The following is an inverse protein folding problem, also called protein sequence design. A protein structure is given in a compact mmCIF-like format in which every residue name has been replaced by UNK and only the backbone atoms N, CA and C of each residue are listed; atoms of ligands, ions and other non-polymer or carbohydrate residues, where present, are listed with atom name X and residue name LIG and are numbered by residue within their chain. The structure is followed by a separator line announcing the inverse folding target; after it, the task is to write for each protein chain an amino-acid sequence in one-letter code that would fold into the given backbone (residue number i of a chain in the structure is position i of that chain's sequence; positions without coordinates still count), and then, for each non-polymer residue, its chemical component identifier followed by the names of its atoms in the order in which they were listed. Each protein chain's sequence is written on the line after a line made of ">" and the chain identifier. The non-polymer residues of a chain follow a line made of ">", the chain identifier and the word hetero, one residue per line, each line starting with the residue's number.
data_IF_714061020423
#
_entry.id   IF_714061020423
#
_cell.length_a   1.000
_cell.length_b   1.000
_cell.length_c   1.000
_cell.angle_alpha   90.00
_cell.angle_beta   90.00
_cell.angle_gamma   90.00
#
_symmetry.space_group_name_H-M   'P 1'
#
loop_
_entity.id
_entity.type
_entity.pdbx_description
1 polymer ?
#
# COMPACT_ATOMS: atom_id res chain seq x y z
N UNK A 1 -26.53 -20.70 -8.19
CA UNK A 1 -25.74 -21.99 -7.28
C UNK A 1 -26.60 -23.05 -7.66
N UNK A 2 -25.27 -23.83 -8.00
CA UNK A 2 -25.55 -25.19 -8.18
C UNK A 2 -24.39 -26.15 -7.53
N UNK A 3 -25.45 -26.54 -6.59
CA UNK A 3 -24.92 -27.26 -5.39
C UNK A 3 -25.21 -28.87 -5.79
N UNK A 4 -26.18 -29.47 -6.46
CA UNK A 4 -26.63 -30.25 -6.35
C UNK A 4 -26.43 -31.06 -7.81
N UNK A 5 -26.01 -32.59 -8.41
CA UNK A 5 -25.71 -33.62 -9.01
C UNK A 5 -27.53 -33.64 -10.44
N UNK A 6 -28.36 -32.52 -10.04
CA UNK A 6 -29.37 -32.58 -10.63
C UNK A 6 -29.40 -31.68 -11.54
N UNK A 7 -29.38 -31.54 -12.63
CA UNK A 7 -29.58 -30.46 -13.96
C UNK A 7 -28.64 -30.21 -15.13
N UNK A 8 -28.75 -32.11 -15.76
CA UNK A 8 -28.83 -31.66 -17.26
C UNK A 8 -29.41 -30.75 -17.78
N UNK A 9 -30.61 -30.59 -17.29
CA UNK A 9 -31.75 -29.77 -17.60
C UNK A 9 -32.04 -28.11 -17.80
N UNK A 10 -30.84 -27.82 -16.61
CA UNK A 10 -30.56 -26.26 -16.01
C UNK A 10 -30.06 -25.70 -17.61
N UNK A 11 -29.48 -26.23 -18.03
CA UNK A 11 -28.33 -26.05 -18.77
C UNK A 11 -28.75 -25.46 -20.30
N UNK A 12 -29.78 -26.10 -20.71
CA UNK A 12 -30.28 -25.83 -21.75
C UNK A 12 -31.72 -24.62 -21.66
N UNK A 13 -31.68 -24.54 -20.51
CA UNK A 13 -33.06 -22.93 -20.02
C UNK A 13 -32.25 -22.08 -19.99
N UNK A 14 -30.51 -21.67 -19.64
CA UNK A 14 -29.48 -20.63 -19.74
C UNK A 14 -29.27 -20.60 -21.13
N UNK A 15 -29.36 -21.76 -22.02
CA UNK A 15 -29.05 -21.24 -23.51
C UNK A 15 -29.92 -20.02 -23.90
N UNK A 16 -31.64 -20.05 -23.91
CA UNK A 16 -32.61 -19.41 -24.11
C UNK A 16 -32.03 -17.70 -23.70
N UNK A 17 -31.23 -17.52 -23.20
CA UNK A 17 -30.70 -16.10 -22.61
C UNK A 17 -30.16 -15.49 -23.65
N UNK A 18 -29.34 -16.71 -24.54
CA UNK A 18 -28.74 -16.04 -25.77
C UNK A 18 -27.40 -15.11 -25.43
N UNK A 19 -26.82 -15.03 -24.12
CA UNK A 19 -25.46 -15.05 -23.72
C UNK A 19 -24.31 -16.49 -23.99
N UNK A 20 -24.15 -16.97 -24.95
CA UNK A 20 -23.36 -18.17 -25.14
C UNK A 20 -23.56 -18.99 -24.01
N UNK A 21 -22.37 -19.88 -23.85
CA UNK A 21 -22.12 -21.17 -22.94
C UNK A 21 -22.06 -20.64 -21.64
N UNK A 22 -23.63 -21.25 -20.94
CA UNK A 22 -22.92 -21.20 -19.23
C UNK A 22 -22.37 -21.86 -18.44
N UNK A 23 -21.65 -21.19 -17.72
CA UNK A 23 -20.70 -21.59 -17.10
C UNK A 23 -21.33 -21.99 -15.10
N UNK A 24 -21.14 -23.42 -15.23
CA UNK A 24 -21.98 -23.67 -13.92
C UNK A 24 -20.79 -23.07 -12.94
N UNK A 25 -20.94 -22.97 -11.30
CA UNK A 25 -20.62 -22.45 -10.80
C UNK A 25 -21.39 -22.03 -9.07
N UNK A 26 -20.56 -23.24 -8.00
CA UNK A 26 -20.84 -23.25 -7.00
C UNK A 26 -19.89 -22.03 -5.97
N UNK A 27 -20.61 -21.39 -5.22
CA UNK A 27 -20.30 -20.70 -4.38
C UNK A 27 -19.72 -21.37 -2.66
N UNK A 28 -20.20 -22.70 -3.01
CA UNK A 28 -20.13 -23.17 -1.19
C UNK A 28 -19.11 -24.45 -1.53
N UNK A 29 -19.20 -24.84 -2.68
CA UNK A 29 -17.85 -25.83 -2.54
C UNK A 29 -16.83 -25.76 -3.62
N UNK A 30 -16.53 -23.86 -4.60
CA UNK A 30 -15.99 -23.25 -5.27
C UNK A 30 -15.65 -24.59 -6.87
N UNK A 31 -16.33 -25.44 -6.64
CA UNK A 31 -16.56 -25.89 -8.28
C UNK A 31 -16.93 -25.23 -9.28
N UNK A 32 -16.43 -25.46 -10.27
CA UNK A 32 -16.37 -24.76 -12.17
C UNK A 32 -16.03 -23.33 -11.80
N UNK A 33 -15.23 -22.55 -10.66
CA UNK A 33 -14.80 -21.62 -10.32
C UNK A 33 -13.37 -21.28 -11.53
N UNK A 34 -12.90 -21.97 -11.67
CA UNK A 34 -11.52 -22.22 -12.26
C UNK A 34 -11.96 -22.07 -13.87
N UNK A 35 -12.42 -22.95 -14.12
CA UNK A 35 -13.22 -22.97 -15.83
C UNK A 35 -13.50 -21.26 -15.99
N UNK A 36 -14.60 -20.83 -15.48
CA UNK A 36 -14.94 -19.52 -15.45
C UNK A 36 -13.72 -18.41 -15.36
N UNK A 37 -12.50 -18.94 -14.75
CA UNK A 37 -11.53 -17.53 -14.48
C UNK A 37 -10.46 -18.28 -15.67
N UNK A 38 -10.54 -19.20 -16.52
CA UNK A 38 -9.99 -18.93 -17.45
C UNK A 38 -10.27 -18.48 -19.15
N UNK A 39 -11.61 -18.86 -18.56
CA UNK A 39 -12.61 -18.55 -20.39
C UNK A 39 -12.33 -16.55 -19.80
N UNK A 40 -12.61 -16.10 -18.02
CA UNK A 40 -12.94 -15.02 -18.23
C UNK A 40 -11.19 -14.12 -18.57
N UNK A 41 -10.08 -14.87 -18.34
CA UNK A 41 -8.66 -14.47 -18.62
C UNK A 41 -8.59 -14.24 -20.03
N UNK A 42 -9.27 -15.56 -20.94
CA UNK A 42 -8.81 -15.58 -22.57
C UNK A 42 -9.89 -14.01 -22.92
N UNK A 43 -10.75 -13.43 -22.57
CA UNK A 43 -11.16 -12.49 -22.69
C UNK A 43 -11.24 -11.07 -22.25
N UNK A 44 -10.67 -11.11 -21.49
CA UNK A 44 -10.12 -9.72 -20.52
C UNK A 44 -8.79 -9.03 -22.09
N UNK A 45 -8.91 -7.87 -22.29
CA UNK A 45 -8.24 -6.98 -23.20
C UNK A 45 -7.16 -6.89 -22.86
N UNK A 46 -5.98 -7.37 -23.61
CA UNK A 46 -4.84 -7.27 -23.72
C UNK A 46 -4.49 -6.47 -23.28
N UNK A 47 -4.06 -6.19 -22.02
CA UNK A 47 -2.91 -5.33 -21.26
C UNK A 47 -1.52 -4.73 -22.15
N UNK A 48 -2.04 -3.80 -22.51
CA UNK A 48 -0.79 -3.07 -23.28
C UNK A 48 -0.28 -2.66 -21.41
N UNK A 49 0.68 -3.47 -21.06
CA UNK A 49 1.84 -3.10 -20.30
C UNK A 49 2.46 -1.83 -20.58
N UNK A 50 2.01 -0.64 -21.28
CA UNK A 50 2.17 0.40 -21.15
C UNK A 50 3.73 0.85 -20.72
N UNK A 51 4.73 0.87 -21.74
CA UNK A 51 5.92 1.10 -21.55
C UNK A 51 6.60 0.70 -19.94
N UNK A 52 6.73 -0.05 -19.07
CA UNK A 52 7.30 0.12 -17.79
C UNK A 52 8.06 1.55 -17.63
N UNK A 53 7.68 2.55 -17.27
CA UNK A 53 8.43 3.59 -16.85
C UNK A 53 8.09 3.27 -15.43
N UNK A 54 9.72 3.17 -14.77
CA UNK A 54 10.35 3.00 -13.75
C UNK A 54 9.45 3.33 -12.78
N UNK A 55 8.11 2.78 -12.64
CA UNK A 55 6.73 3.77 -11.60
C UNK A 55 6.73 3.41 -10.61
N UNK A 56 6.70 3.77 -9.55
CA UNK A 56 6.36 4.11 -8.01
C UNK A 56 5.17 4.16 -7.61
N UNK A 57 4.06 3.51 -7.37
CA UNK A 57 2.50 3.97 -7.02
C UNK A 57 2.73 4.27 -5.76
N UNK A 58 2.20 5.61 -5.61
CA UNK A 58 2.47 6.12 -4.00
C UNK A 58 1.17 6.31 -3.64
N UNK A 59 0.50 5.82 -2.47
CA UNK A 59 -0.75 5.91 -1.63
C UNK A 59 0.08 7.36 -0.62
N UNK A 60 -0.84 8.21 -0.51
CA UNK A 60 -0.92 8.76 1.07
C UNK A 60 -2.11 9.12 1.72
N UNK A 61 -1.94 8.21 2.97
CA UNK A 61 -3.12 7.84 3.77
C UNK A 61 -2.89 8.48 5.36
N UNK A 62 -4.14 8.26 5.80
CA UNK A 62 -4.30 8.95 7.34
C UNK A 62 -5.31 9.41 7.66
N UNK A 63 -5.48 9.85 8.81
CA UNK A 63 -6.82 10.84 9.61
C UNK A 63 -6.89 11.89 8.84
N UNK A 64 -8.35 12.19 9.09
CA UNK A 64 -8.89 13.49 8.53
C UNK A 64 -7.42 14.92 9.24
N UNK A 65 -7.16 15.61 8.97
CA UNK A 65 -6.62 16.81 9.36
C UNK A 65 -5.18 16.41 9.80
N UNK A 66 -4.65 15.28 9.28
CA UNK A 66 -3.24 15.17 10.00
C UNK A 66 -2.10 16.00 8.73
N UNK A 67 -2.86 16.53 7.40
CA UNK A 67 -2.16 17.39 6.63
C UNK A 67 -1.86 16.19 5.07
N UNK A 68 -2.13 15.87 5.34
CA UNK A 68 -2.08 14.78 3.49
C UNK A 68 -1.67 15.62 2.28
N UNK A 69 -2.96 16.73 2.59
CA UNK A 69 -2.88 17.16 0.93
C UNK A 69 -2.13 18.73 1.14
N UNK A 70 -1.61 19.07 2.37
CA UNK A 70 -0.93 20.12 2.60
C UNK A 70 0.41 19.51 2.10
N UNK A 71 0.87 18.16 2.72
CA UNK A 71 2.32 17.57 2.00
C UNK A 71 2.18 17.07 0.40
N UNK A 72 1.33 16.89 -0.27
CA UNK A 72 0.84 16.74 -1.56
C UNK A 72 1.20 17.55 -2.16
N UNK A 73 0.24 18.59 -1.71
CA UNK A 73 0.46 20.13 -2.87
C UNK A 73 1.76 20.71 -2.41
N UNK A 74 2.45 20.51 -1.49
CA UNK A 74 3.75 21.01 -1.00
C UNK A 74 4.97 20.10 -2.39
N UNK A 75 4.71 18.72 -2.35
CA UNK A 75 5.88 17.81 -2.93
C UNK A 75 5.24 18.12 -4.59
N UNK A 76 4.49 17.98 -5.03
CA UNK A 76 3.64 18.17 -6.42
C UNK A 76 3.95 19.82 -6.51
N UNK A 77 4.51 21.04 -5.79
CA UNK A 77 4.75 22.35 -6.19
C UNK A 77 5.62 23.13 -5.62
N UNK A 78 6.86 21.90 -6.01
CA UNK A 78 8.29 22.66 -5.40
C UNK A 78 8.84 22.45 -7.27
N UNK A 79 9.54 23.88 -7.20
CA UNK A 79 10.06 24.03 -8.72
C UNK A 79 10.95 23.32 -9.20
N UNK A 80 11.67 22.41 -8.52
CA UNK A 80 12.69 21.52 -9.14
C UNK A 80 11.95 20.03 -9.47
N UNK A 81 10.42 19.78 -9.37
CA UNK A 81 9.62 18.38 -9.48
C UNK A 81 9.18 18.80 -10.89
N UNK A 82 9.39 17.66 -11.74
CA UNK A 82 8.68 18.00 -13.16
C UNK A 82 7.47 17.40 -13.05
N UNK A 83 6.39 17.68 -12.77
CA UNK A 83 4.96 17.48 -12.94
C UNK A 83 4.54 17.30 -14.60
N UNK A 84 4.47 15.93 -15.18
CA UNK A 84 3.84 15.81 -16.15
C UNK A 84 2.64 15.60 -16.65
N UNK A 85 1.69 16.55 -17.29
CA UNK A 85 0.50 16.31 -17.36
C UNK A 85 0.05 15.52 -18.69
N UNK A 86 0.67 14.14 -18.39
CA UNK A 86 -0.11 12.89 -19.52
C UNK A 86 -1.85 12.65 -19.88
N UNK A 87 -1.50 13.82 -20.61
CA UNK A 87 -3.47 13.19 -21.07
C UNK A 87 -3.45 12.14 -22.38
N UNK A 88 -3.90 10.98 -21.76
CA UNK A 88 -3.87 9.68 -22.95
C UNK A 88 -4.15 8.56 -21.77
N UNK A 89 -4.17 8.47 -20.36
CA UNK A 89 -4.13 7.03 -19.77
C UNK A 89 -5.81 7.17 -19.52
N UNK A 90 -6.78 6.55 -20.19
CA UNK A 90 -7.85 6.97 -19.87
C UNK A 90 -8.59 5.37 -18.69
N UNK A 91 -8.20 6.12 -17.67
CA UNK A 91 -9.41 5.62 -16.55
C UNK A 91 -9.29 6.09 -15.01
N UNK A 92 -8.06 7.06 -14.77
CA UNK A 92 -7.62 7.71 -13.24
C UNK A 92 -7.33 8.95 -13.70
N UNK A 93 -8.15 9.30 -13.67
CA UNK A 93 -8.64 11.30 -14.24
C UNK A 93 -7.84 11.79 -12.74
N UNK A 94 -7.61 11.05 -11.53
CA UNK A 94 -7.47 11.64 -10.14
C UNK A 94 -5.92 11.40 -9.78
N UNK A 95 -5.15 10.24 -10.50
CA UNK A 95 -3.54 10.57 -10.18
C UNK A 95 -2.89 11.53 -10.47
N UNK A 96 -1.71 11.62 -9.76
CA UNK A 96 -0.88 13.00 -10.05
C UNK A 96 0.65 12.10 -10.48
N UNK A 97 1.05 12.36 -11.43
CA UNK A 97 2.85 12.18 -11.45
C UNK A 97 3.83 12.86 -11.48
N UNK A 98 4.50 12.64 -10.34
CA UNK A 98 5.94 13.16 -10.18
C UNK A 98 7.20 12.41 -10.89
N UNK A 99 8.04 13.50 -11.90
CA UNK A 99 9.39 12.45 -11.79
C UNK A 99 10.32 13.19 -10.88
N UNK A 100 11.19 12.51 -10.49
CA UNK A 100 11.82 12.52 -9.36
C UNK A 100 13.26 11.64 -9.20
N UNK A 101 14.65 12.08 -9.25
CA UNK A 101 15.84 11.72 -9.74
C UNK A 101 15.77 10.43 -10.91
N UNK A 102 15.10 10.86 -11.58
CA UNK A 102 15.17 9.99 -12.71
C UNK A 102 13.88 8.47 -12.49
N UNK A 103 12.93 8.35 -11.45
CA UNK A 103 12.11 7.86 -11.54
C UNK A 103 10.50 8.38 -11.41
N UNK A 104 9.59 7.80 -12.29
CA UNK A 104 8.32 8.06 -11.63
C UNK A 104 7.79 8.29 -10.65
N UNK A 105 7.05 8.71 -9.51
CA UNK A 105 6.55 8.28 -8.74
C UNK A 105 4.63 8.70 -9.51
N UNK A 106 3.89 8.20 -9.10
CA UNK A 106 2.69 8.34 -9.12
C UNK A 106 1.43 7.94 -8.33
N UNK A 107 0.93 9.73 -7.75
CA UNK A 107 0.60 9.15 -6.58
C UNK A 107 -1.63 9.06 -6.60
N UNK A 108 -1.44 7.93 -6.16
CA UNK A 108 -2.74 7.27 -6.51
C UNK A 108 -3.60 8.26 -5.68
N UNK A 109 -4.95 8.30 -6.29
CA UNK A 109 -5.92 9.37 -5.81
C UNK A 109 -5.95 10.41 -5.35
N UNK A 110 -5.18 11.49 -5.79
CA UNK A 110 -4.80 12.72 -5.43
C UNK A 110 -5.56 13.37 -5.34
N UNK A 111 -7.26 13.39 -6.44
CA UNK A 111 -8.43 13.97 -6.70
C UNK A 111 -9.15 14.41 -5.01
N UNK A 112 -9.57 13.12 -4.10
CA UNK A 112 -9.79 13.57 -2.91
C UNK A 112 -8.80 14.45 -1.96
N UNK A 113 -7.49 14.18 -2.21
CA UNK A 113 -6.89 14.61 -1.18
C UNK A 113 -6.81 16.45 -2.06
N UNK A 114 -7.14 16.50 -3.04
CA UNK A 114 -6.75 17.93 -3.53
C UNK A 114 -7.81 18.65 -3.63
N UNK A 115 -9.16 18.23 -3.16
CA UNK A 115 -10.68 18.60 -3.21
C UNK A 115 -11.47 18.89 -1.68
N UNK A 116 -10.36 18.43 -0.29
CA UNK A 116 -10.28 18.23 1.22
C UNK A 116 -9.58 19.92 1.31
N UNK A 117 -9.08 20.30 0.59
CA UNK A 117 -8.56 21.38 0.80
C UNK A 117 -9.62 22.91 0.62
N UNK A 118 -10.50 22.49 -0.06
CA UNK A 118 -11.63 23.47 -0.32
C UNK A 118 -13.01 23.36 0.65
N UNK A 119 -13.08 22.29 1.01
CA UNK A 119 -14.92 21.76 1.54
C UNK A 119 -14.79 20.93 3.37
N UNK A 120 -15.78 21.58 3.81
CA UNK A 120 -15.98 20.96 5.25
C UNK A 120 -16.34 19.46 5.28
N UNK A 121 -15.98 18.84 5.94
CA UNK A 121 -16.22 17.55 6.81
C UNK A 121 -17.52 16.60 6.75
N UNK A 122 -18.18 16.33 5.68
CA UNK A 122 -19.17 15.71 5.53
C UNK A 122 -18.81 14.80 4.78
N UNK A 123 -17.58 13.74 4.79
CA UNK A 123 -17.39 12.76 4.13
C UNK A 123 -16.53 11.55 4.76
N UNK A 124 -16.74 11.28 5.81
CA UNK A 124 -15.69 10.46 6.57
C UNK A 124 -15.90 8.81 6.07
N UNK A 125 -17.43 8.49 5.35
CA UNK A 125 -17.61 7.21 5.12
C UNK A 125 -16.62 6.89 4.01
N UNK A 126 -16.49 7.77 2.71
CA UNK A 126 -16.08 7.38 1.49
C UNK A 126 -14.19 7.96 1.86
N UNK A 127 -13.89 8.19 3.03
CA UNK A 127 -12.64 7.90 3.47
C UNK A 127 -11.70 6.91 3.40
N UNK A 128 -12.75 5.74 3.95
CA UNK A 128 -12.09 4.49 4.34
C UNK A 128 -12.17 3.83 3.31
N UNK A 129 -13.25 3.70 2.37
CA UNK A 129 -13.13 3.01 1.26
C UNK A 129 -12.16 3.36 -0.04
N UNK A 130 -11.70 4.46 -0.14
CA UNK A 130 -10.59 5.41 -1.09
C UNK A 130 -9.43 5.35 0.06
N UNK A 131 -9.12 5.14 1.41
CA UNK A 131 -8.14 4.58 1.83
C UNK A 131 -7.52 3.09 0.98
N UNK A 132 -8.58 2.53 1.72
CA UNK A 132 -8.02 0.36 1.43
C UNK A 132 -7.76 0.59 -0.36
N UNK A 133 -8.43 1.10 -1.00
CA UNK A 133 -8.35 1.03 -2.46
C UNK A 133 -6.86 1.32 -3.01
N UNK A 134 -6.42 2.91 -2.45
CA UNK A 134 -5.04 3.26 -2.30
C UNK A 134 -3.96 2.82 -1.83
N UNK A 135 -4.64 1.76 -1.10
CA UNK A 135 -3.64 0.76 -0.62
C UNK A 135 -3.35 -0.14 -1.41
N UNK A 136 -4.84 -0.62 -2.06
CA UNK A 136 -4.03 -1.84 -2.73
C UNK A 136 -3.61 -1.33 -4.08
N UNK A 137 -3.97 -0.40 -4.44
CA UNK A 137 -3.27 0.33 -5.72
C UNK A 137 -1.45 1.18 -5.53
N UNK A 138 -0.94 0.71 -4.35
CA UNK A 138 0.59 1.05 -3.67
C UNK A 138 1.70 0.58 -3.82
N UNK A 139 2.76 0.61 -4.17
CA UNK A 139 3.76 -0.24 -4.24
C UNK A 139 3.98 0.32 -2.79
N UNK A 140 4.13 1.71 -2.42
CA UNK A 140 4.78 2.27 -1.44
C UNK A 140 3.47 3.31 -0.74
N UNK A 141 3.30 2.87 0.66
CA UNK A 141 1.98 3.92 1.52
C UNK A 141 2.92 4.95 2.18
N UNK A 142 2.47 6.40 2.08
CA UNK A 142 3.14 7.89 3.09
C UNK A 142 1.43 7.53 4.11
N UNK A 143 2.29 7.06 5.49
CA UNK A 143 1.09 7.35 6.52
C UNK A 143 1.50 8.73 7.36
N UNK A 144 0.44 9.70 7.07
CA UNK A 144 0.47 10.87 7.85
C UNK A 144 0.14 10.67 9.07
N UNK A 145 0.81 11.36 10.09
CA UNK A 145 0.43 11.47 11.57
C UNK A 145 0.86 12.71 11.65
N UNK A 146 -0.13 13.23 12.71
CA UNK A 146 -0.60 14.95 13.06
C UNK A 146 0.74 14.65 14.21
N UNK A 147 1.52 15.68 14.27
CA UNK A 147 2.62 15.32 15.42
C UNK A 147 2.38 15.83 17.21
N UNK A 148 1.54 16.73 17.05
CA UNK A 148 1.03 17.11 18.28
C UNK A 148 -0.53 16.16 19.23
N UNK A 149 -1.26 15.44 17.86
CA UNK A 149 -2.01 14.61 18.49
C UNK A 149 -0.81 13.08 18.57
N UNK A 150 0.10 12.84 17.59
CA UNK A 150 0.31 11.64 17.68
C UNK A 150 -0.39 10.68 16.56
N UNK A 151 0.46 9.12 16.86
CA UNK A 151 -0.40 7.95 16.18
C UNK A 151 -1.70 7.56 17.05
N UNK A 152 -2.84 7.81 16.44
CA UNK A 152 -4.37 6.86 16.83
C UNK A 152 -4.39 5.74 16.60
N UNK A 153 -5.63 5.19 17.10
CA UNK A 153 -5.80 3.44 16.56
C UNK A 153 -6.32 4.08 15.54
N UNK A 154 -6.89 4.43 14.53
CA UNK A 154 -7.47 5.19 13.06
C UNK A 154 -5.74 4.56 12.32
N UNK A 155 -4.86 5.21 12.68
CA UNK A 155 -3.74 5.59 12.22
C UNK A 155 -2.91 4.17 12.00
N UNK A 156 -3.00 3.53 13.28
CA UNK A 156 -2.31 1.65 13.68
C UNK A 156 -3.30 1.02 12.13
N UNK A 157 -4.86 1.12 12.06
CA UNK A 157 -5.30 0.35 11.30
C UNK A 157 -5.18 0.66 10.05
N UNK A 158 -4.74 1.61 10.01
CA UNK A 158 -4.43 2.01 8.14
C UNK A 158 -2.71 1.32 7.82
N UNK A 159 -1.86 1.60 8.93
CA UNK A 159 -0.29 1.21 8.56
C UNK A 159 -0.65 -0.30 8.53
N UNK A 160 -1.26 -1.54 9.48
CA UNK A 160 -1.41 -2.39 9.78
C UNK A 160 -2.28 -3.31 8.14
N UNK A 161 -3.15 -2.31 8.11
CA UNK A 161 -3.59 -2.72 6.49
C UNK A 161 -2.67 -2.89 5.48
N UNK A 162 -1.76 -1.46 5.29
CA UNK A 162 -0.53 -1.25 4.22
C UNK A 162 0.44 -2.51 4.37
N UNK A 163 0.52 -2.74 5.58
CA UNK A 163 1.56 -3.59 5.71
C UNK A 163 1.35 -5.20 5.70
N UNK A 164 -0.09 -5.39 5.98
CA UNK A 164 -1.45 -6.72 5.15
C UNK A 164 -1.04 -6.74 3.60
N UNK A 165 -1.05 -5.72 3.10
CA UNK A 165 -1.16 -5.98 1.94
C UNK A 165 0.22 -6.10 1.10
N UNK A 166 0.95 -6.05 1.68
CA UNK A 166 2.51 -6.05 1.32
C UNK A 166 3.06 -5.11 0.67
N UNK A 167 2.45 -3.40 0.98
CA UNK A 167 2.97 -2.44 1.11
C UNK A 167 4.21 -1.87 1.20
N UNK A 168 5.05 -1.59 0.99
CA UNK A 168 5.93 -0.54 1.37
C UNK A 168 5.25 0.84 2.37
N UNK A 169 5.89 0.96 3.63
CA UNK A 169 5.33 1.66 4.46
C UNK A 169 6.08 3.20 4.99
N UNK A 170 6.28 4.12 4.89
CA UNK A 170 6.70 5.15 5.35
C UNK A 170 5.45 6.16 6.59
N UNK A 171 6.17 6.32 7.59
CA UNK A 171 5.73 7.47 8.54
C UNK A 171 6.02 8.47 8.46
N UNK A 172 5.38 10.03 7.86
CA UNK A 172 5.52 11.22 8.17
C UNK A 172 5.10 11.45 9.15
N UNK A 173 5.30 12.16 9.94
CA UNK A 173 4.65 12.45 11.27
C UNK A 173 4.92 13.91 11.03
N UNK A 174 3.75 14.60 10.25
CA UNK A 174 3.90 16.53 10.15
C UNK A 174 3.50 17.01 10.84
N UNK A 175 3.23 18.40 10.92
CA UNK A 175 2.94 19.31 11.24
C UNK A 175 3.86 19.71 12.94
N UNK A 176 5.23 19.30 12.36
CA UNK A 176 6.57 19.60 13.32
C UNK A 176 6.86 20.35 13.88
N UNK A 177 6.63 21.46 13.09
CA UNK A 177 6.72 22.74 13.41
C UNK A 177 5.89 23.41 14.28
N UNK A 178 4.65 22.82 15.03
CA UNK A 178 3.70 23.28 16.53
C UNK A 178 4.30 22.58 17.41
N UNK A 179 5.63 21.81 17.39
CA UNK A 179 6.08 20.98 18.81
C UNK A 179 6.75 22.04 19.26
N UNK A 180 6.55 22.63 20.93
CA UNK A 180 7.20 23.21 21.30
C UNK A 180 8.62 22.58 22.29
N UNK A 181 9.67 23.65 22.40
CA UNK A 181 10.36 23.12 23.20
C UNK A 181 11.06 21.41 22.58
N UNK A 182 11.27 21.83 21.49
CA UNK A 182 12.41 20.77 20.65
C UNK A 182 13.69 20.73 21.17
N UNK A 183 14.28 19.29 21.34
CA UNK A 183 15.70 19.35 21.83
C UNK A 183 16.50 18.15 20.91
N UNK A 184 17.26 18.02 20.84
CA UNK A 184 17.85 16.57 20.09
C UNK A 184 17.26 15.68 20.01
N UNK A 185 17.10 15.20 21.00
CA UNK A 185 16.35 13.70 21.74
C UNK A 185 14.68 13.74 21.02
N UNK A 186 14.11 15.23 21.30
CA UNK A 186 12.22 14.96 20.86
C UNK A 186 12.08 13.69 19.88
N UNK A 187 12.67 13.92 18.46
CA UNK A 187 12.41 13.08 17.86
C UNK A 187 12.92 11.42 17.96
N UNK A 188 13.87 11.57 18.42
CA UNK A 188 14.18 9.66 18.76
C UNK A 188 12.64 8.97 20.01
N UNK A 189 12.62 10.05 20.78
CA UNK A 189 12.08 9.86 21.56
C UNK A 189 10.31 9.36 21.25
N UNK A 190 9.98 10.39 20.38
CA UNK A 190 8.66 10.16 19.45
C UNK A 190 8.92 9.25 18.60
N UNK A 191 9.70 8.67 18.08
CA UNK A 191 9.83 7.58 17.42
C UNK A 191 10.03 5.80 18.71
N UNK A 192 10.65 6.00 19.73
CA UNK A 192 10.26 5.21 20.47
C UNK A 192 8.76 4.94 21.42
N UNK A 193 8.26 5.88 21.39
CA UNK A 193 6.45 5.61 21.46
C UNK A 193 5.75 4.92 20.62
N UNK A 194 6.09 5.26 19.14
CA UNK A 194 5.73 5.16 18.39
C UNK A 194 5.58 3.38 18.17
N UNK A 195 6.80 3.51 18.26
CA UNK A 195 7.29 2.03 17.33
C UNK A 195 6.75 1.06 19.42
N UNK A 196 6.24 1.63 20.46
CA UNK A 196 6.11 0.54 21.20
C UNK A 196 4.41 0.39 20.91
N UNK A 197 3.85 1.03 19.71
CA UNK A 197 2.41 1.05 19.44
C UNK A 197 1.98 -0.36 19.20
N UNK A 198 3.01 -0.91 18.10
CA UNK A 198 3.10 -2.05 17.20
C UNK A 198 4.39 -2.25 16.91
N UNK A 199 4.43 -4.10 17.17
CA UNK A 199 5.83 -4.25 17.04
C UNK A 199 6.51 -4.53 15.24
N UNK A 200 5.61 -4.68 14.48
CA UNK A 200 6.36 -4.30 13.03
C UNK A 200 6.50 -2.72 12.42
N UNK A 201 6.51 -1.88 13.76
CA UNK A 201 6.79 -0.49 13.33
C UNK A 201 8.19 -0.27 13.64
N UNK A 202 8.94 -1.11 13.84
CA UNK A 202 10.40 -1.08 14.10
C UNK A 202 10.98 -0.96 13.08
N UNK A 203 10.50 -2.15 11.63
CA UNK A 203 11.08 -2.04 10.53
C UNK A 203 10.53 -0.81 9.36
N UNK A 204 9.78 0.23 10.07
CA UNK A 204 8.92 1.06 9.31
C UNK A 204 9.77 2.43 9.56
N UNK A 205 10.33 3.25 8.54
CA UNK A 205 11.30 4.56 8.63
C UNK A 205 10.47 5.73 8.93
N UNK A 206 10.66 6.34 9.77
CA UNK A 206 9.81 7.58 10.11
C UNK A 206 10.56 8.51 9.65
N UNK A 207 9.85 10.08 9.46
CA UNK A 207 10.34 11.17 9.28
C UNK A 207 9.29 12.23 9.64
N UNK A 208 9.98 13.24 10.33
CA UNK A 208 9.72 14.41 10.69
C UNK A 208 9.44 15.49 9.81
N UNK A 209 8.51 16.07 9.85
CA UNK A 209 8.05 17.04 8.71
C UNK A 209 7.25 18.04 8.87
N UNK A 210 7.04 19.42 8.42
CA UNK A 210 6.25 20.46 8.27
C UNK A 210 5.99 20.84 6.90
N UNK A 211 4.71 20.27 6.72
CA UNK A 211 3.92 20.47 5.21
C UNK A 211 4.34 22.02 5.15
N UNK A 212 3.67 23.35 6.21
CA UNK A 212 3.68 24.37 6.27
C UNK A 212 4.74 25.03 5.66
N UNK A 213 6.06 24.93 6.53
CA UNK A 213 7.14 25.31 6.48
C UNK A 213 8.41 24.65 5.17
N UNK A 214 7.67 23.46 4.48
CA UNK A 214 8.51 22.65 3.49
C UNK A 214 9.28 22.34 4.44
N UNK A 215 9.72 21.87 5.75
CA UNK A 215 11.03 21.00 6.80
C UNK A 215 10.82 19.87 6.17
N UNK A 216 11.75 19.38 5.84
CA UNK A 216 11.79 18.04 5.21
C UNK A 216 11.01 17.09 4.68
N UNK A 217 10.33 17.76 3.95
CA UNK A 217 9.29 17.03 2.81
C UNK A 217 10.05 16.65 1.65
N UNK A 218 11.07 16.80 0.83
CA UNK A 218 11.31 16.38 -0.24
C UNK A 218 11.92 15.01 0.31
N UNK A 219 12.33 15.22 1.66
CA UNK A 219 13.05 14.04 2.23
C UNK A 219 12.00 12.61 2.19
N UNK A 220 10.72 12.71 2.16
CA UNK A 220 9.70 12.14 2.06
C UNK A 220 10.18 10.89 0.89
N UNK A 221 10.60 11.77 -0.83
CA UNK A 221 10.52 11.07 -1.81
C UNK A 221 11.90 10.19 -1.30
N UNK A 222 13.28 10.61 -1.09
CA UNK A 222 14.00 9.61 -0.77
C UNK A 222 13.97 8.45 -0.19
N UNK A 223 13.34 8.62 1.01
CA UNK A 223 12.64 7.41 2.18
C UNK A 223 11.36 6.26 0.60
N UNK A 224 10.81 7.12 -0.09
CA UNK A 224 9.95 6.44 -1.01
C UNK A 224 10.81 6.09 -2.06
N UNK A 225 11.80 6.44 -2.60
CA UNK A 225 12.38 5.32 -3.44
C UNK A 225 13.01 4.23 -2.81
N UNK A 226 13.70 4.46 -1.21
CA UNK A 226 14.65 3.67 -0.57
C UNK A 226 14.16 2.23 -0.01
N UNK A 227 12.34 3.08 0.36
CA UNK A 227 11.52 1.93 0.34
C UNK A 227 11.42 0.62 -0.88
N UNK A 228 10.61 1.73 -1.68
CA UNK A 228 10.51 0.94 -2.82
C UNK A 228 11.68 -0.28 -3.48
N UNK A 229 12.88 0.66 -3.54
CA UNK A 229 13.61 -0.49 -3.58
C UNK A 229 14.46 -1.63 -2.95
N UNK A 230 14.18 -1.76 -1.60
CA UNK A 230 14.13 -2.66 -0.50
C UNK A 230 13.32 -3.61 -1.15
N UNK A 231 11.94 -2.92 -0.80
CA UNK A 231 10.61 -4.45 -1.45
C UNK A 231 11.12 -5.13 -2.34
N UNK A 232 11.69 -4.44 -3.23
CA UNK A 232 11.94 -5.22 -4.66
C UNK A 232 13.28 -6.15 -4.02
N UNK A 233 14.39 -6.09 -3.25
CA UNK A 233 15.37 -6.92 -3.12
C UNK A 233 15.47 -8.52 -3.14
N UNK A 234 15.72 -9.22 -4.19
CA UNK A 234 15.78 -10.70 -4.06
C UNK A 234 16.40 -11.22 -3.29
N UNK A 235 15.78 -12.04 -1.52
CA UNK A 235 17.09 -12.48 -0.92
C UNK A 235 16.81 -13.90 -1.58
N UNK A 236 18.66 -14.57 -1.52
CA UNK A 236 18.78 -15.87 -2.05
C UNK A 236 18.36 -17.02 -0.59
N UNK A 237 17.56 -17.76 -1.43
CA UNK A 237 17.41 -18.97 -0.02
C UNK A 237 18.68 -19.67 0.19
N UNK A 238 19.72 -19.85 0.17
CA UNK A 238 20.76 -20.01 0.75
C UNK A 238 20.89 -18.85 2.05
N UNK A 239 20.70 -17.61 1.84
CA UNK A 239 20.92 -16.38 3.00
C UNK A 239 19.84 -16.78 4.12
N UNK A 240 18.53 -16.97 3.39
CA UNK A 240 17.41 -17.17 4.78
C UNK A 240 17.75 -18.32 5.59
N UNK A 241 18.57 -19.39 5.05
CA UNK A 241 18.66 -21.03 5.41
C UNK A 241 19.80 -20.54 6.64
N UNK A 242 20.86 -19.89 6.34
CA UNK A 242 21.72 -19.65 7.20
C UNK A 242 21.49 -18.79 8.24
N UNK A 243 20.81 -17.73 8.24
CA UNK A 243 20.19 -17.10 9.26
C UNK A 243 19.27 -18.09 10.18
N UNK A 244 18.66 -18.28 9.26
CA UNK A 244 17.24 -19.37 10.46
C UNK A 244 18.34 -20.49 11.37
N UNK A 245 19.03 -20.80 10.33
CA UNK A 245 20.13 -22.40 11.21
C UNK A 245 20.85 -21.25 12.23
N UNK A 246 21.40 -20.69 11.98
CA UNK A 246 22.05 -19.83 13.36
C UNK A 246 21.11 -19.32 13.90
N UNK A 247 20.07 -18.86 14.05
CA UNK A 247 19.00 -18.57 15.05
C UNK A 247 18.28 -19.89 16.18
N UNK A 248 18.00 -20.86 15.37
CA UNK A 248 17.54 -22.28 15.64
C UNK A 248 18.73 -22.71 16.71
N UNK A 249 20.62 -22.52 15.98
CA UNK A 249 21.44 -22.90 16.94
C UNK A 249 21.62 -22.00 18.52
N UNK A 250 21.26 -21.25 18.29
CA UNK A 250 21.33 -19.92 19.65
C UNK A 250 19.70 -20.10 20.48
N UNK A 251 18.96 -20.75 20.05
CA UNK A 251 17.54 -20.98 20.91
C UNK A 251 17.30 -22.55 21.02
N UNK A 252 18.68 -23.58 21.51
CA UNK A 252 18.83 -25.14 21.33
C UNK A 252 17.64 -25.54 22.26
N UNK A 253 17.43 -24.66 23.67
CA UNK A 253 16.23 -24.78 24.73
C UNK A 253 14.91 -25.17 24.19
N UNK A 254 14.69 -24.91 23.29
CA UNK A 254 12.75 -25.37 23.23
C UNK A 254 12.43 -25.98 22.08
N UNK A 255 13.86 -27.48 21.93
CA UNK A 255 12.99 -28.45 21.08
C UNK A 255 11.84 -29.23 21.23
N UNK A 256 11.02 -28.52 20.76
CA UNK A 256 9.35 -29.71 20.14
C UNK A 256 10.08 -31.23 19.62
N UNK A 257 9.65 -32.14 20.12
CA UNK A 257 10.16 -33.39 19.52
C UNK A 257 9.97 -33.51 18.16
N UNK A 258 9.31 -33.14 17.84
CA UNK A 258 8.60 -33.24 16.03
C UNK A 258 9.05 -31.69 14.69
N UNK A 259 9.50 -30.77 15.45
CA UNK A 259 9.71 -29.99 13.97
C UNK A 259 10.92 -29.83 13.99
N UNK A 260 11.34 -30.26 13.01
CA UNK A 260 12.71 -30.39 12.08
C UNK A 260 12.40 -29.45 11.06
N UNK A 261 12.92 -28.24 11.36
CA UNK A 261 12.63 -27.00 10.22
C UNK A 261 13.63 -27.01 9.13
N UNK A 262 13.44 -28.40 8.41
CA UNK A 262 14.60 -28.70 7.06
C UNK A 262 14.08 -27.66 6.20
N UNK A 263 14.66 -26.92 6.30
CA UNK A 263 14.69 -25.44 5.22
C UNK A 263 13.28 -24.62 4.65
N UNK A 264 13.65 -23.11 4.46
CA UNK A 264 12.64 -22.68 4.09
C UNK A 264 12.82 -21.99 2.79
N UNK A 265 12.21 -22.26 1.59
CA UNK A 265 11.73 -21.71 0.46
C UNK A 265 11.34 -20.37 0.24
N UNK A 266 12.34 -19.38 0.16
CA UNK A 266 11.38 -18.34 -0.70
C UNK A 266 10.76 -18.25 -1.92
N UNK A 267 9.57 -18.20 -2.05
CA UNK A 267 8.57 -18.34 -3.51
C UNK A 267 8.46 -16.95 -4.01
N UNK A 268 8.94 -16.86 -5.57
CA UNK A 268 9.17 -15.63 -6.47
C UNK A 268 8.16 -14.48 -6.63
#
# INVERSE_FOLDING_TARGET
>A
KLDELALRDARHAFHELGLGEPFPVSAQSGQGTGDLLDELVLRLPEHEDGEEIDRIRVAVVGRPNAGKSSLVNKLLGEERLVVTPIAGTTRDAIDSDLSYHGKTLTFVDTAGLRRHAKVDEALEFYSTMRTERAIERADVCVLVVDAERGMHNQDLRIATRAWDAGCGLVIVVNKWDLIPDKDANTAKRGEEQLTAKAPFLEFVPFIYTSALSGQRVRNVLDLVLQVAAERLVRIPTARVNEVLRALVDRNAHARVPHLDAHAVAVAA
#
